data_IF_802250859412
#
_entry.id   IF_802250859412
#
_cell.length_a   1.000
_cell.length_b   1.000
_cell.length_c   1.000
_cell.angle_alpha   90.00
_cell.angle_beta   90.00
_cell.angle_gamma   90.00
#
_symmetry.space_group_name_H-M   'P 1'
#
loop_
_entity.id
_entity.type
_entity.pdbx_description
1 polymer ?
#
# COMPACT_ATOMS: atom_id res chain seq x y z
N UNK A 1 12.26 13.98 0.10
CA UNK A 1 11.17 14.81 1.25
C UNK A 1 10.19 15.33 0.44
N UNK A 2 9.37 15.71 1.02
CA UNK A 2 8.06 16.57 0.63
C UNK A 2 7.61 18.17 0.43
N UNK A 3 8.17 18.61 0.89
CA UNK A 3 8.01 20.11 1.49
C UNK A 3 8.82 20.74 -0.22
N UNK A 4 8.48 21.54 -1.14
CA UNK A 4 8.65 22.13 -2.13
C UNK A 4 8.63 23.75 -1.78
N UNK A 5 8.28 23.98 -0.57
CA UNK A 5 8.12 25.42 -0.31
C UNK A 5 9.64 26.29 0.33
N UNK A 6 10.00 27.29 -0.20
CA UNK A 6 10.96 28.07 0.18
C UNK A 6 10.54 29.58 0.39
N UNK A 7 9.35 29.09 0.58
CA UNK A 7 8.64 31.03 1.20
C UNK A 7 7.94 31.06 2.33
N UNK A 8 8.36 31.95 2.92
CA UNK A 8 7.81 32.14 4.52
C UNK A 8 6.52 32.17 4.45
N UNK A 9 5.63 31.97 5.54
CA UNK A 9 4.07 31.87 5.16
C UNK A 9 4.03 33.41 5.58
N UNK A 10 2.54 33.92 5.06
CA UNK A 10 1.83 35.23 5.79
C UNK A 10 1.78 35.21 6.86
N UNK A 11 1.65 34.30 7.68
CA UNK A 11 1.72 34.40 9.02
C UNK A 11 2.87 34.04 10.04
N UNK A 12 3.90 34.26 9.04
CA UNK A 12 5.46 33.89 9.93
C UNK A 12 5.73 32.37 10.20
N UNK A 13 7.16 32.16 10.65
CA UNK A 13 7.43 30.75 10.84
C UNK A 13 8.72 30.09 9.59
N UNK A 14 8.89 29.27 9.66
CA UNK A 14 9.86 28.78 8.88
C UNK A 14 9.25 28.27 7.21
N UNK A 15 10.34 28.55 6.42
CA UNK A 15 9.94 28.31 5.16
C UNK A 15 9.99 26.89 4.95
N UNK A 16 10.47 26.20 5.60
CA UNK A 16 11.09 24.22 5.49
C UNK A 16 10.55 24.28 6.37
N UNK A 17 9.61 23.84 7.18
CA UNK A 17 9.83 23.21 8.35
C UNK A 17 10.17 21.73 8.58
N UNK A 18 10.46 20.88 6.87
CA UNK A 18 10.88 19.80 6.84
C UNK A 18 11.82 19.95 6.87
N UNK A 19 12.86 20.26 7.01
CA UNK A 19 14.68 20.63 6.85
C UNK A 19 15.06 20.02 7.95
N UNK A 20 14.28 20.46 9.36
CA UNK A 20 14.34 20.05 10.61
C UNK A 20 14.40 18.45 11.14
N UNK A 21 12.86 17.94 10.52
CA UNK A 21 12.54 16.24 10.11
C UNK A 21 13.64 15.64 9.60
N UNK A 22 13.82 16.11 8.17
CA UNK A 22 14.74 15.34 7.51
C UNK A 22 16.28 14.99 8.19
N UNK A 23 17.14 16.24 8.77
CA UNK A 23 18.34 16.30 9.56
C UNK A 23 17.88 15.21 10.47
N UNK A 24 16.95 15.47 11.33
CA UNK A 24 16.55 14.35 12.33
C UNK A 24 16.71 12.72 11.89
N UNK A 25 16.31 12.69 11.16
CA UNK A 25 15.88 11.14 10.80
C UNK A 25 17.46 10.59 9.93
N UNK A 26 18.21 11.98 9.13
CA UNK A 26 19.96 11.47 9.09
C UNK A 26 20.61 11.34 10.06
N UNK A 27 20.56 11.88 11.11
CA UNK A 27 21.10 11.89 12.50
C UNK A 27 20.62 11.00 13.30
N UNK A 28 19.63 10.09 13.31
CA UNK A 28 19.02 9.00 13.52
C UNK A 28 19.60 7.91 12.51
N UNK A 29 20.18 7.84 11.50
CA UNK A 29 20.51 6.77 10.85
C UNK A 29 22.01 6.33 11.00
N UNK A 30 22.99 7.86 10.78
CA UNK A 30 23.73 8.04 11.55
C UNK A 30 24.07 7.18 13.05
N UNK A 31 23.71 7.79 13.74
CA UNK A 31 23.60 7.43 15.33
C UNK A 31 23.72 5.49 15.20
N UNK A 32 22.69 5.06 14.21
CA UNK A 32 22.57 3.61 14.07
C UNK A 32 23.73 2.59 13.80
N UNK A 33 24.71 3.40 12.64
CA UNK A 33 26.10 2.96 11.82
C UNK A 33 26.92 3.40 12.95
N UNK A 34 26.38 4.02 14.07
CA UNK A 34 28.17 4.21 14.66
C UNK A 34 27.85 3.48 16.39
N UNK A 35 26.24 3.02 15.99
CA UNK A 35 26.06 1.92 17.07
C UNK A 35 25.98 0.36 16.75
N UNK A 36 25.76 0.07 15.46
CA UNK A 36 25.73 -1.17 15.04
C UNK A 36 27.31 -1.73 14.41
N UNK A 37 28.52 -0.64 14.84
CA UNK A 37 29.19 -1.32 13.77
C UNK A 37 28.71 -2.05 12.00
N UNK A 38 29.79 -1.20 10.94
CA UNK A 38 29.79 -1.62 10.02
C UNK A 38 29.22 -3.32 9.56
N UNK A 39 29.78 -4.01 10.32
CA UNK A 39 29.13 -5.72 9.88
C UNK A 39 27.63 -5.77 9.96
N UNK A 40 27.25 -5.18 11.00
CA UNK A 40 25.42 -5.76 10.61
C UNK A 40 24.70 -5.15 9.62
N UNK A 41 24.76 -3.65 9.77
CA UNK A 41 23.51 -2.64 9.18
C UNK A 41 24.38 -1.38 8.55
N UNK A 42 24.29 -0.92 7.20
CA UNK A 42 24.98 0.55 7.00
C UNK A 42 24.13 1.34 6.41
N UNK A 43 24.01 2.30 6.56
CA UNK A 43 23.01 2.86 5.62
C UNK A 43 24.38 4.19 4.93
N UNK A 44 23.89 3.64 3.25
CA UNK A 44 23.99 4.70 2.20
C UNK A 44 23.07 5.25 2.15
N UNK A 45 22.83 6.87 2.15
CA UNK A 45 21.63 7.53 1.84
C UNK A 45 21.72 8.43 1.11
N UNK A 46 20.87 8.39 0.07
CA UNK A 46 20.48 9.19 -1.04
C UNK A 46 19.22 10.01 -1.37
N UNK A 47 19.32 11.65 -0.91
CA UNK A 47 18.18 12.70 -0.70
C UNK A 47 17.61 13.11 -1.68
N UNK A 48 16.75 12.76 -2.35
CA UNK A 48 15.50 13.58 -3.26
C UNK A 48 14.78 14.50 -2.78
N UNK A 49 15.39 15.70 -3.37
CA UNK A 49 14.24 16.85 -2.47
C UNK A 49 13.79 17.89 -3.91
N UNK A 50 12.19 17.94 -3.83
CA UNK A 50 11.76 18.38 -4.91
C UNK A 50 12.05 19.49 -4.96
N UNK A 51 12.57 20.28 -4.32
CA UNK A 51 13.17 22.11 -4.79
C UNK A 51 14.68 21.59 -5.51
N UNK A 52 14.91 21.07 -5.17
CA UNK A 52 16.60 20.72 -6.00
C UNK A 52 16.13 19.68 -7.18
N UNK A 53 15.21 18.78 -7.02
CA UNK A 53 15.13 17.69 -8.23
C UNK A 53 14.15 18.72 -9.49
N UNK A 54 13.11 19.59 -9.19
CA UNK A 54 13.13 20.47 -9.99
C UNK A 54 13.51 22.18 -10.23
N UNK A 55 14.27 22.54 -9.79
CA UNK A 55 15.16 23.32 -9.39
C UNK A 55 16.10 23.31 -10.74
N UNK A 56 16.72 24.67 -10.96
CA UNK A 56 17.86 25.03 -11.94
C UNK A 56 18.80 24.09 -11.83
N UNK A 57 19.20 23.06 -12.47
CA UNK A 57 19.81 22.04 -13.00
C UNK A 57 19.82 20.63 -12.12
N UNK A 58 18.28 20.71 -11.97
CA UNK A 58 17.81 19.52 -11.36
C UNK A 58 17.84 18.50 -12.33
N UNK A 59 16.88 17.05 -11.44
CA UNK A 59 16.52 16.13 -13.08
C UNK A 59 15.36 16.39 -13.49
N UNK A 60 14.42 16.65 -12.84
CA UNK A 60 12.74 17.41 -13.57
C UNK A 60 12.91 18.90 -14.01
N UNK A 61 13.94 19.33 -14.12
CA UNK A 61 13.96 20.82 -14.37
C UNK A 61 13.08 21.15 -15.39
N UNK A 62 11.99 22.16 -15.71
CA UNK A 62 11.21 22.84 -16.26
C UNK A 62 10.26 23.83 -16.34
N UNK A 63 9.90 24.41 -16.98
CA UNK A 63 8.97 25.65 -17.03
C UNK A 63 7.35 24.78 -16.07
N UNK A 64 7.42 23.90 -15.92
CA UNK A 64 6.27 23.70 -14.99
C UNK A 64 5.02 22.74 -15.32
N UNK A 65 4.99 22.46 -16.96
CA UNK A 65 4.60 21.91 -17.88
C UNK A 65 4.64 20.14 -17.00
N UNK A 66 3.29 19.73 -17.57
CA UNK A 66 2.87 18.46 -17.06
C UNK A 66 3.80 17.71 -18.34
N UNK A 67 5.33 17.17 -17.99
CA UNK A 67 5.71 16.03 -19.40
C UNK A 67 5.73 14.95 -18.97
N UNK A 68 5.76 13.91 -19.96
CA UNK A 68 5.79 12.45 -20.40
C UNK A 68 6.41 11.70 -19.00
N UNK A 69 5.88 10.89 -18.27
CA UNK A 69 7.15 10.58 -16.89
C UNK A 69 8.26 9.81 -17.63
N UNK A 70 9.05 9.27 -17.27
CA UNK A 70 10.14 9.26 -17.87
C UNK A 70 10.54 7.67 -17.77
N UNK A 71 9.45 6.85 -17.21
CA UNK A 71 9.54 5.39 -17.93
C UNK A 71 9.21 5.20 -19.01
N UNK A 72 8.37 6.38 -19.77
CA UNK A 72 7.94 5.66 -20.98
C UNK A 72 9.41 6.87 -22.01
N UNK A 73 9.69 7.21 -21.62
CA UNK A 73 10.95 7.84 -22.22
C UNK A 73 11.78 6.63 -22.90
N UNK A 74 12.72 6.92 -23.81
CA UNK A 74 13.91 6.50 -24.37
C UNK A 74 15.32 6.62 -23.14
N UNK A 75 16.00 5.69 -22.49
CA UNK A 75 17.07 5.76 -21.98
C UNK A 75 17.94 6.61 -22.92
N UNK A 76 18.60 7.25 -22.21
CA UNK A 76 19.46 8.33 -22.76
C UNK A 76 18.79 9.61 -23.05
N UNK A 77 17.61 9.61 -22.55
CA UNK A 77 17.05 10.66 -23.38
C UNK A 77 17.01 12.06 -22.23
N UNK A 78 17.43 11.78 -20.95
CA UNK A 78 17.78 12.62 -19.91
C UNK A 78 18.64 12.04 -18.73
N UNK A 79 19.54 12.23 -19.12
CA UNK A 79 20.90 11.33 -17.92
C UNK A 79 20.54 11.54 -17.05
N UNK A 80 19.78 12.58 -15.97
CA UNK A 80 20.00 13.14 -14.70
C UNK A 80 18.93 11.97 -14.35
N UNK A 81 17.61 11.99 -14.88
CA UNK A 81 16.47 11.00 -14.75
C UNK A 81 16.84 9.62 -14.77
N UNK A 82 17.98 9.09 -15.58
CA UNK A 82 18.42 7.87 -15.67
C UNK A 82 19.54 7.92 -14.47
N UNK A 83 20.25 8.50 -13.94
CA UNK A 83 20.82 8.08 -12.98
C UNK A 83 20.19 8.05 -11.44
N UNK A 84 18.97 8.96 -11.50
CA UNK A 84 18.27 9.39 -10.44
C UNK A 84 17.52 7.63 -10.04
N UNK A 85 16.78 7.29 -11.85
CA UNK A 85 16.14 5.92 -11.60
C UNK A 85 17.14 4.83 -11.32
N UNK A 86 18.76 5.35 -11.72
CA UNK A 86 19.46 4.07 -11.41
C UNK A 86 19.69 4.08 -9.82
N UNK A 87 19.79 4.97 -8.96
CA UNK A 87 19.31 5.09 -7.60
C UNK A 87 18.81 5.16 -6.93
N UNK A 88 17.33 4.67 -7.55
CA UNK A 88 16.06 4.00 -6.96
C UNK A 88 15.99 2.76 -7.32
N UNK A 89 16.43 2.57 -8.12
CA UNK A 89 16.37 1.26 -8.76
C UNK A 89 17.50 0.22 -7.88
N UNK A 90 18.59 1.13 -7.42
CA UNK A 90 19.84 0.33 -6.66
C UNK A 90 18.90 0.16 -4.86
N UNK A 91 18.34 1.10 -4.67
CA UNK A 91 17.85 1.39 -3.24
C UNK A 91 17.21 -0.04 -2.44
N UNK A 92 17.44 -0.27 -1.18
CA UNK A 92 17.33 -1.67 -0.55
C UNK A 92 16.09 -1.30 0.32
N UNK A 93 15.45 -0.11 0.54
CA UNK A 93 14.35 0.54 0.87
C UNK A 93 14.06 1.62 1.07
N UNK A 94 13.36 2.51 1.43
CA UNK A 94 12.55 3.91 1.18
C UNK A 94 12.27 4.83 2.54
N UNK A 95 12.60 5.79 2.80
CA UNK A 95 12.06 6.81 3.43
C UNK A 95 11.51 8.05 3.17
N UNK A 96 9.94 8.00 2.87
CA UNK A 96 9.06 9.33 2.62
C UNK A 96 8.62 10.29 3.54
N UNK A 97 9.69 11.09 3.42
CA UNK A 97 9.97 12.02 4.70
C UNK A 97 8.96 13.57 3.58
N UNK A 98 7.33 14.00 4.40
CA UNK A 98 6.23 14.13 3.96
C UNK A 98 5.61 15.31 4.89
N UNK A 99 5.00 16.64 4.45
CA UNK A 99 4.19 17.21 5.00
C UNK A 99 3.01 17.09 4.53
N UNK A 100 1.61 17.37 5.03
CA UNK A 100 0.27 17.16 4.92
C UNK A 100 0.09 18.95 4.66
N UNK A 101 -0.29 18.72 3.20
CA UNK A 101 -1.01 19.71 2.11
C UNK A 101 -2.12 19.40 1.65
N UNK A 102 -3.45 20.31 2.60
CA UNK A 102 -4.94 19.79 2.32
C UNK A 102 -4.99 18.71 2.18
N UNK A 103 -4.64 18.24 3.69
CA UNK A 103 -5.21 17.26 4.42
C UNK A 103 -4.60 15.37 3.25
N UNK A 104 -3.44 16.32 2.50
CA UNK A 104 -3.10 15.01 1.40
C UNK A 104 -1.41 15.13 1.51
N UNK A 105 -0.87 14.18 0.25
CA UNK A 105 0.49 14.32 -0.32
C UNK A 105 0.91 15.29 -0.57
N UNK A 106 2.02 16.31 -0.26
CA UNK A 106 2.09 17.16 -1.86
C UNK A 106 2.56 16.63 -3.03
N UNK A 107 1.77 17.46 -3.99
CA UNK A 107 1.96 17.27 -5.49
C UNK A 107 3.25 17.31 -6.02
N UNK A 108 4.26 18.13 -5.12
CA UNK A 108 5.61 18.13 -5.67
C UNK A 108 6.51 16.42 -5.05
N UNK A 109 5.96 15.62 -4.22
CA UNK A 109 6.54 14.24 -3.93
C UNK A 109 5.78 13.55 -4.72
N UNK A 110 4.57 13.72 -5.30
CA UNK A 110 3.61 12.30 -5.82
C UNK A 110 4.03 12.92 -7.57
N UNK A 111 4.64 13.12 -7.94
CA UNK A 111 4.92 13.72 -9.26
C UNK A 111 6.47 13.67 -9.76
N UNK A 112 7.14 13.72 -8.25
CA UNK A 112 8.83 13.20 -8.58
C UNK A 112 8.77 11.87 -8.60
N UNK A 113 7.79 10.87 -7.60
CA UNK A 113 8.23 9.48 -7.43
C UNK A 113 6.77 9.19 -8.54
N UNK A 114 6.01 9.60 -9.13
CA UNK A 114 5.16 9.25 -10.15
C UNK A 114 6.27 9.16 -11.61
N UNK A 115 7.54 9.78 -11.84
CA UNK A 115 8.40 9.39 -12.84
C UNK A 115 8.82 8.41 -12.88
N UNK A 116 9.02 7.23 -12.17
CA UNK A 116 9.68 6.28 -12.24
C UNK A 116 8.79 4.92 -12.18
N UNK A 117 8.69 4.21 -13.22
CA UNK A 117 7.77 2.89 -13.09
C UNK A 117 8.14 2.25 -12.00
N UNK A 118 6.95 1.44 -11.65
CA UNK A 118 6.78 0.71 -10.22
C UNK A 118 7.79 -0.38 -10.19
N UNK A 119 7.82 -0.94 -11.47
CA UNK A 119 9.22 -1.65 -11.08
C UNK A 119 10.90 -1.35 -10.71
N UNK A 120 10.99 -0.07 -10.54
CA UNK A 120 11.70 0.25 -9.71
C UNK A 120 11.63 0.21 -8.16
N UNK A 121 10.84 0.43 -7.94
CA UNK A 121 9.98 0.07 -6.27
C UNK A 121 10.09 -1.28 -6.09
N UNK A 122 9.52 -2.28 -6.49
CA UNK A 122 8.96 -3.42 -6.36
C UNK A 122 10.08 -4.12 -5.52
N UNK A 123 9.03 -4.99 -4.72
CA UNK A 123 9.89 -6.16 -3.64
C UNK A 123 10.92 -5.25 -2.46
N UNK A 124 10.49 -3.81 -2.19
CA UNK A 124 11.53 -3.03 -1.37
C UNK A 124 10.71 -2.50 -0.42
N UNK A 125 11.24 -2.21 0.37
CA UNK A 125 9.77 -1.86 2.16
C UNK A 125 10.18 -0.23 1.83
N UNK A 126 9.39 0.35 2.81
CA UNK A 126 9.10 2.05 2.81
C UNK A 126 8.66 2.42 4.15
N UNK A 127 9.36 3.18 4.65
CA UNK A 127 9.10 3.99 5.99
C UNK A 127 8.10 5.67 5.78
N UNK A 128 6.96 5.93 6.42
CA UNK A 128 6.39 7.27 6.18
C UNK A 128 7.27 8.13 7.23
N UNK A 129 8.06 9.27 7.23
CA UNK A 129 7.77 9.86 8.17
C UNK A 129 7.14 11.40 7.97
N UNK A 130 6.30 11.49 8.46
CA UNK A 130 5.08 12.69 8.37
C UNK A 130 5.36 14.05 9.31
N UNK A 131 5.00 14.99 9.11
CA UNK A 131 4.86 16.81 9.79
C UNK A 131 3.96 17.16 9.03
N UNK A 132 4.01 18.10 10.30
CA UNK A 132 3.01 19.30 9.87
C UNK A 132 2.98 20.39 11.05
N UNK A 133 2.52 21.54 10.37
CA UNK A 133 2.83 22.58 12.00
C UNK A 133 1.80 22.57 12.74
N UNK A 134 0.57 21.35 12.34
CA UNK A 134 -0.64 21.29 13.69
C UNK A 134 -0.30 19.92 14.77
N UNK A 135 -1.20 19.99 15.49
CA UNK A 135 -0.94 18.70 16.17
C UNK A 135 -1.37 17.31 15.73
N UNK A 136 -1.67 17.20 14.61
CA UNK A 136 -1.90 16.02 13.78
C UNK A 136 -0.49 15.39 13.44
N UNK A 137 0.43 16.21 12.95
CA UNK A 137 1.92 15.97 12.50
C UNK A 137 1.61 14.86 10.72
N UNK A 138 0.21 15.49 10.27
CA UNK A 138 0.50 15.00 8.82
C UNK A 138 -0.17 14.20 8.97
N UNK A 139 -0.84 13.10 9.85
CA UNK A 139 -1.54 12.05 9.67
C UNK A 139 -2.16 11.36 8.63
N UNK A 140 -3.01 12.05 8.05
CA UNK A 140 -4.13 12.66 6.73
C UNK A 140 -3.05 12.17 5.42
N UNK A 141 -1.84 13.10 5.51
CA UNK A 141 -1.06 12.37 4.57
C UNK A 141 0.03 11.03 4.68
N UNK A 142 -0.09 11.05 5.56
CA UNK A 142 0.48 9.42 5.88
C UNK A 142 -0.33 8.24 6.00
N UNK A 143 -1.71 8.64 5.93
CA UNK A 143 -2.58 7.49 5.88
C UNK A 143 -2.58 7.46 4.07
N UNK A 144 -3.26 8.73 3.36
CA UNK A 144 -2.80 8.41 1.93
C UNK A 144 -1.65 8.12 1.05
N UNK A 145 -0.29 8.33 2.15
CA UNK A 145 0.99 7.95 1.97
C UNK A 145 1.00 6.04 1.51
N UNK A 146 0.09 5.09 2.22
CA UNK A 146 0.44 3.88 2.38
C UNK A 146 -0.38 3.02 0.79
N UNK A 147 -1.05 3.29 0.48
CA UNK A 147 -1.59 3.05 -0.91
C UNK A 147 -0.98 3.91 -1.95
N UNK A 148 -0.19 5.08 -1.62
CA UNK A 148 0.33 5.27 -2.75
C UNK A 148 1.82 4.18 -2.94
N UNK A 149 1.92 4.27 -1.75
CA UNK A 149 3.54 3.89 -1.70
C UNK A 149 2.93 2.47 -2.08
N UNK A 150 2.42 1.61 -1.62
CA UNK A 150 1.99 0.04 -2.22
C UNK A 150 1.71 0.09 -4.11
N UNK A 151 1.15 0.84 -4.67
CA UNK A 151 0.41 1.04 -5.72
C UNK A 151 2.03 1.48 -6.36
N UNK A 152 3.05 2.23 -6.13
CA UNK A 152 4.09 2.47 -6.58
C UNK A 152 5.14 1.09 -6.46
N UNK A 153 4.71 -0.17 -5.93
CA UNK A 153 5.28 -1.09 -6.18
C UNK A 153 6.32 -1.07 -4.46
N UNK A 154 6.43 -0.48 -3.31
CA UNK A 154 6.87 -0.37 -2.56
C UNK A 154 5.94 -1.40 -1.00
N UNK A 155 6.66 -1.75 -0.02
CA UNK A 155 6.16 -2.33 0.58
C UNK A 155 5.93 -1.70 1.50
N UNK A 156 5.18 -0.89 2.56
CA UNK A 156 5.20 0.19 3.93
C UNK A 156 5.11 -0.72 5.12
N UNK A 157 6.01 -0.48 5.66
CA UNK A 157 6.20 -0.86 7.12
C UNK A 157 5.04 -0.54 8.04
N UNK A 158 4.36 -0.91 9.03
CA UNK A 158 3.65 -0.69 10.17
C UNK A 158 3.92 0.63 10.89
N UNK A 159 5.27 0.39 11.38
CA UNK A 159 5.53 2.09 11.48
C UNK A 159 5.33 3.04 11.60
N UNK A 160 5.39 4.30 11.56
CA UNK A 160 5.28 5.27 11.28
C UNK A 160 6.04 6.14 12.21
N UNK A 161 6.86 7.28 11.76
CA UNK A 161 7.04 8.64 12.42
C UNK A 161 6.73 10.09 12.44
N UNK A 162 5.78 10.30 13.31
CA UNK A 162 5.02 11.65 13.24
C UNK A 162 5.65 13.57 14.25
N UNK A 163 6.18 13.61 13.63
CA UNK A 163 6.05 14.69 14.11
C UNK A 163 5.62 16.49 14.01
N UNK A 164 4.62 17.02 14.87
CA UNK A 164 3.61 18.03 15.26
C UNK A 164 4.48 19.01 15.55
N UNK A 165 4.39 20.17 14.82
CA UNK A 165 5.25 21.66 14.79
C UNK A 165 6.46 21.28 15.32
N UNK A 166 7.45 20.90 14.13
CA UNK A 166 8.83 20.61 13.99
C UNK A 166 9.62 21.75 14.55
N UNK A 167 9.40 22.79 14.25
CA UNK A 167 9.76 24.03 14.83
C UNK A 167 10.08 24.26 16.74
N UNK A 168 9.25 23.31 17.12
CA UNK A 168 8.99 23.81 18.48
C UNK A 168 9.45 22.12 18.70
N UNK A 169 10.30 20.81 18.11
CA UNK A 169 10.65 19.56 18.77
C UNK A 169 12.09 19.67 17.89
N UNK A 170 12.60 20.22 17.16
CA UNK A 170 14.15 20.67 16.50
C UNK A 170 14.33 21.84 16.28
N UNK A 171 15.74 21.96 16.74
CA UNK A 171 16.51 23.22 16.27
C UNK A 171 16.69 23.34 14.97
N UNK A 172 17.69 23.95 14.03
CA UNK A 172 17.70 24.17 12.81
C UNK A 172 18.53 23.15 12.26
N UNK A 173 19.44 22.84 12.96
CA UNK A 173 20.23 21.15 12.73
C UNK A 173 19.30 19.87 12.97
N UNK A 174 18.36 19.85 12.93
CA UNK A 174 17.70 18.60 13.72
C UNK A 174 17.81 17.58 14.77
N UNK A 175 18.34 18.90 15.86
CA UNK A 175 18.48 18.20 16.93
C UNK A 175 17.37 18.27 17.73
N UNK A 176 16.78 17.58 18.72
CA UNK A 176 15.67 17.26 19.92
C UNK A 176 15.96 18.78 20.61
N UNK A 177 15.06 19.60 20.65
CA UNK A 177 15.21 20.72 21.82
C UNK A 177 14.82 19.97 23.31
N UNK A 178 13.85 18.91 23.56
CA UNK A 178 13.80 17.51 24.79
C UNK A 178 14.24 16.61 24.23
N UNK A 179 15.45 16.04 24.67
CA UNK A 179 15.97 14.68 24.32
C UNK A 179 14.71 13.49 24.51
N UNK A 180 13.93 14.06 25.81
CA UNK A 180 12.93 12.86 26.57
C UNK A 180 11.71 12.78 25.72
N UNK A 181 11.32 13.88 24.90
CA UNK A 181 10.10 13.85 24.06
C UNK A 181 9.62 12.22 23.89
N UNK A 182 8.45 11.96 23.66
CA UNK A 182 8.13 10.71 23.93
C UNK A 182 7.88 10.58 22.36
N UNK A 183 7.52 11.34 21.11
CA UNK A 183 7.54 11.12 20.26
C UNK A 183 8.76 11.08 19.21
N UNK A 184 10.07 11.00 19.83
CA UNK A 184 11.58 10.57 19.17
C UNK A 184 11.46 9.58 19.24
N UNK A 185 10.46 8.16 20.27
CA UNK A 185 11.12 7.35 20.42
C UNK A 185 10.45 6.07 18.95
N UNK A 186 9.48 6.92 17.76
CA UNK A 186 8.94 6.64 16.83
C UNK A 186 9.57 6.15 16.16
N UNK A 187 10.74 7.16 15.51
CA UNK A 187 11.70 7.44 14.66
C UNK A 187 12.80 5.70 14.62
N UNK A 188 13.60 5.59 16.14
CA UNK A 188 14.21 4.59 16.18
C UNK A 188 13.14 3.36 16.01
N UNK A 189 12.27 2.97 16.24
CA UNK A 189 11.18 1.78 16.31
C UNK A 189 10.98 1.50 14.89
N UNK A 190 10.62 2.68 13.90
CA UNK A 190 10.17 2.64 12.67
C UNK A 190 11.55 2.14 11.57
N UNK A 191 12.59 2.91 12.14
CA UNK A 191 13.98 2.56 11.12
C UNK A 191 14.23 1.01 11.08
N UNK A 192 14.03 0.15 12.27
CA UNK A 192 14.46 -1.06 13.09
C UNK A 192 13.57 -1.80 11.84
N UNK A 193 12.29 -1.25 12.07
CA UNK A 193 11.42 -2.49 10.87
C UNK A 193 11.77 -2.08 9.92
N UNK A 194 12.15 -1.31 9.27
CA UNK A 194 12.45 -1.20 7.81
C UNK A 194 13.74 -1.71 7.82
N UNK A 195 15.11 -1.64 8.31
CA UNK A 195 15.74 -2.44 8.44
C UNK A 195 15.90 -3.53 8.14
N UNK A 196 14.85 -4.30 9.17
CA UNK A 196 15.00 -5.85 9.40
C UNK A 196 14.21 -6.34 7.92
N UNK A 197 13.16 -5.65 7.42
CA UNK A 197 12.07 -5.95 6.00
C UNK A 197 12.89 -5.35 5.06
N UNK A 198 14.19 -4.60 4.94
CA UNK A 198 15.13 -4.16 3.96
C UNK A 198 16.09 -5.47 3.45
N UNK A 199 17.05 -6.30 5.01
CA UNK A 199 17.47 -6.94 4.88
C UNK A 199 16.87 -8.38 4.33
N UNK A 200 15.90 -8.77 4.71
CA UNK A 200 14.67 -10.17 4.42
C UNK A 200 14.57 -9.80 2.86
N UNK A 201 14.20 -8.78 2.80
CA UNK A 201 13.73 -8.26 1.67
C UNK A 201 15.18 -8.68 0.24
N UNK A 202 16.16 -7.65 0.57
CA UNK A 202 17.62 -8.10 -0.55
C UNK A 202 17.56 -9.54 -0.55
N UNK A 203 17.87 -10.13 0.91
CA UNK A 203 17.98 -11.55 0.65
C UNK A 203 17.37 -12.25 -0.55
N UNK A 204 16.17 -11.90 -0.49
CA UNK A 204 15.31 -12.73 -1.22
C UNK A 204 15.11 -12.17 -3.05
N UNK A 205 15.51 -10.74 -2.73
CA UNK A 205 15.84 -10.69 -4.32
C UNK A 205 17.08 -11.01 -4.81
N UNK A 206 17.88 -11.85 -3.91
CA UNK A 206 19.50 -12.39 -4.53
C UNK A 206 18.83 -13.40 -4.46
N UNK A 207 18.16 -14.44 -3.93
CA UNK A 207 17.65 -16.05 -4.02
C UNK A 207 17.23 -16.39 -5.43
N UNK A 208 17.83 -17.53 -5.73
CA UNK A 208 17.01 -18.36 -6.73
C UNK A 208 15.67 -18.93 -6.10
N UNK A 209 14.51 -19.23 -6.64
CA UNK A 209 14.02 -18.00 -7.37
C UNK A 209 13.91 -16.71 -6.79
N UNK A 210 14.18 -15.98 -7.84
CA UNK A 210 14.09 -14.30 -7.44
C UNK A 210 12.87 -14.28 -7.20
N UNK A 211 11.84 -13.23 -6.67
CA UNK A 211 10.83 -12.99 -6.37
C UNK A 211 10.02 -12.86 -8.11
N UNK A 212 10.55 -12.18 -8.80
CA UNK A 212 9.92 -12.35 -10.25
C UNK A 212 9.68 -13.50 -10.93
N UNK A 213 10.79 -14.06 -10.60
CA UNK A 213 10.60 -15.65 -10.91
C UNK A 213 9.80 -16.43 -10.22
N UNK A 214 9.46 -16.16 -9.26
CA UNK A 214 8.31 -16.90 -8.29
C UNK A 214 6.83 -16.32 -8.64
N UNK A 215 6.80 -14.77 -8.73
CA UNK A 215 6.04 -14.25 -9.67
C UNK A 215 5.33 -15.04 -11.19
N UNK A 216 6.35 -15.18 -11.97
CA UNK A 216 6.56 -15.18 -12.95
C UNK A 216 5.59 -17.34 -13.31
N UNK A 217 6.58 -17.69 -12.46
CA UNK A 217 5.75 -19.04 -11.93
C UNK A 217 4.55 -19.17 -11.42
N UNK A 218 3.64 -18.48 -10.51
CA UNK A 218 2.26 -18.13 -10.08
C UNK A 218 1.74 -18.01 -11.37
N UNK A 219 2.00 -16.95 -11.99
CA UNK A 219 1.37 -16.42 -13.33
C UNK A 219 1.71 -17.50 -13.85
N UNK A 220 2.28 -18.13 -14.69
CA UNK A 220 1.92 -19.51 -15.33
C UNK A 220 1.62 -20.59 -14.79
N UNK A 221 1.27 -20.96 -13.46
CA UNK A 221 0.58 -21.91 -12.83
C UNK A 221 -0.78 -21.70 -13.07
N UNK A 222 -1.17 -20.38 -12.24
CA UNK A 222 -2.42 -20.07 -12.21
C UNK A 222 -3.20 -19.55 -13.77
N UNK A 223 -2.56 -19.38 -14.64
CA UNK A 223 -3.20 -19.27 -15.94
C UNK A 223 -3.19 -20.52 -16.48
N UNK A 224 -2.48 -21.34 -16.28
CA UNK A 224 -2.24 -22.81 -16.92
C UNK A 224 -3.44 -23.77 -16.12
N UNK A 225 -3.99 -23.44 -14.68
CA UNK A 225 -4.56 -24.83 -14.14
C UNK A 225 -5.92 -24.14 -13.85
N UNK A 226 -6.56 -22.61 -13.39
CA UNK A 226 -7.48 -22.31 -12.73
C UNK A 226 -8.34 -20.93 -13.20
N UNK A 227 -7.15 -20.13 -13.34
CA UNK A 227 -8.26 -18.97 -13.32
C UNK A 227 -7.64 -18.25 -14.56
N UNK A 228 -8.65 -18.28 -15.48
CA UNK A 228 -9.05 -17.03 -16.73
C UNK A 228 -7.96 -15.80 -17.00
N UNK A 229 -7.85 -15.45 -18.20
CA UNK A 229 -6.31 -14.41 -18.64
C UNK A 229 -6.63 -13.19 -17.39
N UNK A 230 -7.94 -13.03 -17.51
CA UNK A 230 -7.69 -11.53 -16.20
C UNK A 230 -7.24 -11.22 -14.81
N UNK A 231 -6.41 -12.58 -14.35
CA UNK A 231 -6.11 -12.68 -12.74
C UNK A 231 -4.13 -12.41 -13.68
N UNK A 232 -3.72 -12.30 -14.34
CA UNK A 232 -2.41 -12.36 -14.70
C UNK A 232 -1.89 -11.26 -14.29
N UNK A 233 -2.63 -10.03 -14.26
CA UNK A 233 -2.13 -8.40 -14.76
C UNK A 233 -1.94 -8.04 -13.33
N UNK A 234 -2.72 -8.55 -12.12
CA UNK A 234 -2.88 -7.54 -10.81
C UNK A 234 -1.58 -7.98 -9.83
N UNK A 235 -0.89 -9.29 -9.93
CA UNK A 235 0.04 -9.26 -8.92
C UNK A 235 -0.21 -9.87 -7.48
N UNK A 236 0.59 -9.91 -7.03
CA UNK A 236 0.69 -10.30 -5.43
C UNK A 236 0.48 -9.28 -4.50
N UNK A 237 -0.21 -9.11 -3.15
CA UNK A 237 -0.86 -7.81 -2.08
C UNK A 237 -1.04 -6.88 -2.97
N UNK A 238 -1.65 -6.91 -4.02
CA UNK A 238 -2.61 -5.40 -5.15
C UNK A 238 -4.08 -5.41 -3.80
N UNK A 239 -4.43 -4.26 -3.68
CA UNK A 239 -5.73 -3.65 -3.33
C UNK A 239 -6.15 -3.53 -4.55
N UNK A 240 -6.12 -3.48 -5.76
CA UNK A 240 -6.70 -3.33 -6.80
C UNK A 240 -8.15 -4.04 -6.96
N UNK A 241 -7.96 -5.25 -6.37
CA UNK A 241 -9.60 -6.03 -6.10
C UNK A 241 -10.51 -5.52 -5.27
N UNK A 242 -10.43 -4.88 -4.52
CA UNK A 242 -11.07 -4.66 -3.27
C UNK A 242 -11.77 -3.03 -3.81
N UNK A 243 -11.09 -2.39 -4.20
CA UNK A 243 -11.20 -0.71 -4.57
C UNK A 243 -11.56 -0.68 -6.01
N UNK A 244 -10.61 -1.09 -6.81
CA UNK A 244 -10.76 -0.76 -8.19
C UNK A 244 -11.30 -1.40 -9.16
N UNK A 245 -11.75 -2.68 -8.75
CA UNK A 245 -12.56 -3.63 -9.45
C UNK A 245 -13.70 -3.39 -8.60
N UNK A 246 -15.12 -3.49 -8.76
CA UNK A 246 -16.44 -3.53 -8.18
C UNK A 246 -16.21 -4.81 -7.22
N UNK A 247 -15.52 -5.19 -6.51
CA UNK A 247 -15.64 -6.85 -5.85
C UNK A 247 -14.98 -7.10 -4.19
N UNK A 248 -14.79 -5.22 -3.94
CA UNK A 248 -13.87 -5.34 -2.46
C UNK A 248 -15.25 -4.93 -1.75
N UNK A 249 -16.21 -4.53 -1.54
CA UNK A 249 -17.28 -5.06 -1.10
C UNK A 249 -18.12 -6.27 -1.47
N UNK A 250 -17.27 -6.90 -2.54
CA UNK A 250 -18.07 -8.19 -3.48
C UNK A 250 -17.56 -9.43 -2.86
N UNK A 251 -16.33 -9.43 -2.28
CA UNK A 251 -15.85 -10.91 -1.59
C UNK A 251 -16.51 -10.74 -0.36
N UNK A 252 -16.94 -10.02 0.45
CA UNK A 252 -18.08 -10.60 1.70
C UNK A 252 -19.65 -10.93 1.09
N UNK A 253 -20.16 -9.97 -0.03
CA UNK A 253 -21.17 -10.17 -0.22
C UNK A 253 -21.16 -11.47 -1.21
N UNK A 254 -20.01 -12.31 -1.71
CA UNK A 254 -20.25 -13.26 -2.75
C UNK A 254 -20.36 -14.01 -1.54
N UNK A 255 -19.23 -14.77 -0.69
CA UNK A 255 -19.12 -15.40 0.43
C UNK A 255 -20.54 -15.64 0.88
N UNK A 256 -20.98 -14.50 1.57
CA UNK A 256 -22.58 -14.57 2.02
C UNK A 256 -23.13 -14.74 0.75
N UNK A 257 -23.85 -14.75 -0.39
CA UNK A 257 -24.32 -15.28 -1.39
C UNK A 257 -24.04 -16.84 -1.68
N UNK A 258 -22.88 -17.12 -1.30
CA UNK A 258 -22.52 -18.71 -1.90
C UNK A 258 -23.03 -19.53 -0.40
N UNK A 259 -22.81 -18.32 0.52
CA UNK A 259 -23.61 -19.44 2.08
C UNK A 259 -24.98 -19.47 1.58
N UNK A 260 -25.86 -18.63 0.92
CA UNK A 260 -26.96 -18.87 0.74
C UNK A 260 -27.70 -19.51 -0.34
N UNK A 261 -26.78 -19.74 -1.44
CA UNK A 261 -26.93 -20.50 -2.73
C UNK A 261 -26.44 -22.39 -2.53
N UNK A 262 -25.56 -22.53 -1.40
CA UNK A 262 -25.06 -23.44 -0.86
C UNK A 262 -26.10 -24.42 -0.11
N UNK A 263 -27.01 -23.83 0.42
CA UNK A 263 -27.95 -23.73 1.84
C UNK A 263 -29.45 -24.32 0.75
N UNK A 264 -29.58 -23.64 -0.06
CA UNK A 264 -30.90 -24.01 -0.81
C UNK A 264 -30.53 -24.78 -1.63
N UNK A 265 -29.17 -25.03 -2.21
CA UNK A 265 -28.52 -26.21 -2.87
C UNK A 265 -28.78 -27.58 -2.44
N UNK A 266 -28.49 -27.68 -1.19
CA UNK A 266 -29.09 -28.76 -0.12
C UNK A 266 -30.25 -29.13 -0.11
N UNK A 267 -30.89 -28.35 -0.30
CA UNK A 267 -32.40 -28.46 0.00
C UNK A 267 -33.12 -29.33 -1.63
N UNK A 268 -32.72 -28.44 -2.76
CA UNK A 268 -32.64 -29.38 -3.45
C UNK A 268 -32.19 -30.63 -3.46
N UNK A 269 -31.03 -31.15 -3.33
CA UNK A 269 -30.28 -32.13 -3.83
C UNK A 269 -30.56 -33.19 -2.15
N UNK A 270 -31.89 -33.14 -1.42
CA UNK A 270 -32.59 -34.01 -0.81
C UNK A 270 -33.18 -34.32 -1.11
N UNK A 271 -34.89 -33.58 -1.56
CA UNK A 271 -36.02 -33.48 -2.33
C UNK A 271 -36.11 -34.80 -3.12
N UNK A 272 -36.87 -35.43 -2.77
CA UNK A 272 -37.41 -36.71 -3.96
C UNK A 272 -38.18 -36.35 -5.18
N UNK A 273 -37.90 -36.98 -6.31
CA UNK A 273 -38.82 -36.30 -7.62
C UNK A 273 -39.94 -35.11 -7.61
N UNK A 274 -41.03 -36.15 -6.75
CA UNK A 274 -42.06 -35.85 -6.81
C UNK A 274 -42.70 -34.21 -5.99
N UNK A 275 -41.72 -34.04 -5.01
CA UNK A 275 -41.12 -33.34 -4.92
C UNK A 275 -40.60 -31.73 -4.89
N UNK A 276 -40.27 -31.58 -6.14
CA UNK A 276 -39.35 -30.90 -7.07
C UNK A 276 -39.93 -30.06 -8.08
N UNK A 277 -41.80 -30.50 -8.04
CA UNK A 277 -42.33 -29.22 -9.01
C UNK A 277 -43.13 -28.78 -7.84
N UNK A 278 -43.35 -28.51 -6.30
CA UNK A 278 -43.83 -28.06 -5.62
C UNK A 278 -42.72 -26.98 -5.07
N UNK A 279 -41.42 -27.99 -5.14
CA UNK A 279 -39.75 -27.23 -4.14
C UNK A 279 -39.39 -25.56 -5.25
N UNK A 280 -39.49 -26.12 -6.78
CA UNK A 280 -39.37 -25.23 -7.77
C UNK A 280 -40.25 -23.96 -7.82
N UNK A 281 -41.55 -24.32 -7.68
CA UNK A 281 -42.82 -23.23 -7.72
C UNK A 281 -42.48 -22.68 -6.40
N UNK A 282 -42.39 -22.64 -5.06
CA UNK A 282 -41.93 -21.67 -4.17
C UNK A 282 -40.55 -21.07 -3.98
N UNK A 283 -39.28 -21.72 -4.83
CA UNK A 283 -38.15 -21.35 -5.10
C UNK A 283 -38.48 -20.13 -6.41
N UNK A 284 -39.21 -20.33 -7.22
CA UNK A 284 -39.62 -19.05 -7.95
C UNK A 284 -40.22 -18.26 -7.61
N UNK A 285 -41.70 -18.51 -6.60
CA UNK A 285 -41.80 -16.90 -5.57
C UNK A 285 -41.27 -16.43 -4.89
N UNK A 286 -40.10 -17.23 -4.50
CA UNK A 286 -39.20 -16.44 -3.20
C UNK A 286 -38.15 -15.44 -4.03
N UNK A 287 -37.68 -16.29 -4.73
CA UNK A 287 -36.71 -15.85 -5.29
C UNK A 287 -36.45 -14.73 -6.78
N UNK A 288 -37.39 -15.41 -7.55
CA UNK A 288 -37.34 -15.07 -9.21
C UNK A 288 -38.18 -14.38 -9.38
N UNK A 289 -39.59 -14.56 -9.05
CA UNK A 289 -40.23 -13.89 -9.24
C UNK A 289 -39.91 -12.16 -8.87
N UNK A 290 -39.94 -11.97 -7.73
CA UNK A 290 -39.86 -10.47 -7.22
C UNK A 290 -38.64 -9.87 -7.41
N UNK A 291 -37.39 -10.23 -8.45
CA UNK A 291 -36.92 -9.68 -9.23
C UNK A 291 -35.31 -8.77 -8.64
N UNK A 292 -34.96 -9.39 -7.26
CA UNK A 292 -34.18 -8.45 -6.68
C UNK A 292 -35.10 -7.63 -5.99
N UNK A 293 -36.09 -6.98 -6.31
CA UNK A 293 -36.95 -5.82 -5.07
C UNK A 293 -37.91 -6.40 -3.75
N UNK A 294 -36.82 -7.65 -3.08
CA UNK A 294 -36.60 -7.54 -1.91
C UNK A 294 -35.49 -7.81 -1.43
N UNK A 295 -35.00 -7.85 0.31
CA UNK A 295 -34.09 -8.30 0.60
C UNK A 295 -33.57 -9.66 0.93
N UNK A 296 -32.62 -10.53 0.06
CA UNK A 296 -31.93 -11.64 0.01
C UNK A 296 -31.98 -12.36 1.27
N UNK A 297 -32.50 -11.76 2.54
CA UNK A 297 -32.37 -12.38 3.26
C UNK A 297 -34.04 -12.44 4.15
N UNK A 298 -34.95 -11.53 3.44
CA UNK A 298 -36.25 -12.24 3.62
C UNK A 298 -36.61 -13.08 2.30
N UNK A 299 -36.49 -13.36 1.41
CA UNK A 299 -36.48 -14.03 0.38
C UNK A 299 -36.20 -15.26 0.70
N UNK A 300 -35.16 -15.78 1.69
CA UNK A 300 -34.76 -17.00 1.87
C UNK A 300 -35.14 -17.57 2.85
N UNK A 301 -35.67 -16.93 3.88
CA UNK A 301 -36.51 -17.40 5.21
C UNK A 301 -37.60 -16.96 4.75
N UNK A 302 -38.54 -16.85 3.49
CA UNK A 302 -39.83 -16.99 3.02
C UNK A 302 -39.68 -18.78 2.57
N UNK A 303 -38.34 -18.67 1.77
CA UNK A 303 -38.25 -20.27 0.61
C UNK A 303 -37.80 -21.23 2.19
N UNK A 304 -36.85 -20.70 3.16
CA UNK A 304 -36.06 -22.01 3.97
C UNK A 304 -37.03 -22.04 4.97
N UNK A 305 -38.00 -21.11 5.49
CA UNK A 305 -38.42 -21.13 7.17
C UNK A 305 -37.91 -20.87 8.12
N UNK A 306 -36.32 -20.52 7.95
CA UNK A 306 -35.16 -20.29 8.42
C UNK A 306 -34.02 -19.18 8.18
N UNK A 307 -33.19 -18.95 8.97
CA UNK A 307 -31.53 -18.29 8.61
C UNK A 307 -30.86 -19.44 7.79
N UNK A 308 -30.21 -18.76 7.24
CA UNK A 308 -29.02 -19.36 6.39
C UNK A 308 -27.93 -20.28 7.54
N UNK A 309 -27.56 -21.66 7.20
CA UNK A 309 -26.70 -22.53 7.73
C UNK A 309 -24.83 -22.35 6.56
N UNK A 310 -23.92 -22.05 7.64
CA UNK A 310 -22.81 -22.02 6.81
C UNK A 310 -22.14 -23.10 6.63
N UNK A 311 -23.02 -24.81 6.79
CA UNK A 311 -22.48 -25.88 7.10
C UNK A 311 -22.47 -26.43 5.79
N UNK A 312 -23.38 -26.34 4.64
CA UNK A 312 -23.69 -26.73 3.08
C UNK A 312 -22.41 -25.86 1.97
N UNK A 313 -21.95 -25.29 2.87
CA UNK A 313 -20.91 -24.06 2.00
C UNK A 313 -19.36 -25.09 2.38
N UNK A 314 -19.29 -25.38 3.93
CA UNK A 314 -18.12 -25.78 4.43
C UNK A 314 -17.97 -27.53 3.70
N UNK A 315 -19.00 -27.74 3.63
CA UNK A 315 -19.02 -29.18 2.66
C UNK A 315 -18.80 -28.69 1.15
N UNK A 316 -19.47 -28.21 0.94
CA UNK A 316 -18.80 -27.73 -0.66
C UNK A 316 -17.82 -27.65 -0.94
N UNK A 317 -17.20 -26.33 -0.05
CA UNK A 317 -15.61 -26.28 0.00
C UNK A 317 -14.25 -27.43 0.46
N UNK A 318 -15.28 -28.71 0.74
CA UNK A 318 -14.48 -29.80 1.49
C UNK A 318 -13.17 -29.63 3.01
N UNK A 319 -14.14 -28.37 3.57
CA UNK A 319 -13.54 -27.63 5.33
C UNK A 319 -13.92 -28.34 6.09
N UNK A 320 -14.85 -29.44 6.21
CA UNK A 320 -15.33 -30.12 7.55
C UNK A 320 -14.19 -30.70 7.83
N UNK A 321 -13.49 -31.03 8.59
CA UNK A 321 -12.28 -32.07 9.43
C UNK A 321 -13.23 -32.99 9.35
N UNK A 322 -12.60 -34.33 9.14
CA UNK A 322 -13.15 -35.31 9.99
C UNK A 322 -13.10 -35.43 11.48
N UNK A 323 -14.15 -35.39 11.53
CA UNK A 323 -14.36 -35.71 12.73
C UNK A 323 -14.23 -37.46 13.38
N UNK A 324 -13.42 -37.18 13.72
CA UNK A 324 -12.91 -38.94 14.41
C UNK A 324 -13.48 -38.59 15.65
#
# INVERSE_FOLDING_TARGET
MGSARNVVPPWGGDARLGDRVLKHVLSVLKARDEAYGQDQVSHEVSVFDPVEVFGPGGALEGDGHLTTPHFFLKAGTNAKMDEMQATIKAADGYVVVTAEYNHSLPPALTSLMGHFGGSNYKCKPSCIVTYSPGPWAGMRAAMAARPFLSELGCIPVSKLAAFPAPNELFDEEGAPKDPEARMLKQLPAMVGELEWMALAMKKMRDSDPSPDAIADLARRRLTSQDLGPEVAEKGLASFAGPFCTGFGAGEYASLWSEVLAADVFETFSKAAPEELPELGRRFREAFLEPGAGRAPLTAFRDFQGRVPKVVPLLRRLKLQGSSS
#
